data_IF_822295986012
#
_entry.id   IF_822295986012
#
_cell.length_a   1.000
_cell.length_b   1.000
_cell.length_c   1.000
_cell.angle_alpha   90.00
_cell.angle_beta   90.00
_cell.angle_gamma   90.00
#
_symmetry.space_group_name_H-M   'P 1'
#
loop_
_entity.id
_entity.type
_entity.pdbx_description
1 polymer ?
#
# COMPACT_ATOMS: atom_id res chain seq x y z
N UNK A 1 -2.12 24.51 -1.24
CA UNK A 1 -1.90 23.96 0.31
C UNK A 1 -3.02 22.37 -0.35
N UNK A 2 -4.27 22.34 -0.71
CA UNK A 2 -4.68 20.93 -1.03
C UNK A 2 -3.83 20.16 -1.70
N UNK A 3 -3.23 20.39 -2.75
CA UNK A 3 -2.46 19.22 -3.56
C UNK A 3 -1.07 18.90 -2.89
N UNK A 4 -0.62 19.76 -2.67
CA UNK A 4 0.99 19.22 -1.69
C UNK A 4 0.25 18.20 -0.88
N UNK A 5 -0.51 18.01 -0.32
CA UNK A 5 -1.26 16.99 0.68
C UNK A 5 -1.33 15.41 0.43
N UNK A 6 -1.81 15.68 -1.37
CA UNK A 6 -2.40 14.43 -2.22
C UNK A 6 -0.92 13.84 -2.25
N UNK A 7 -0.56 14.60 -2.74
CA UNK A 7 1.09 13.87 -3.34
C UNK A 7 1.94 13.41 -2.05
N UNK A 8 2.12 14.15 -1.44
CA UNK A 8 2.71 13.87 -0.02
C UNK A 8 1.97 11.98 0.33
N UNK A 9 0.75 12.40 0.31
CA UNK A 9 0.10 10.90 1.06
C UNK A 9 0.04 9.82 0.38
N UNK A 10 0.31 10.16 -0.77
CA UNK A 10 0.44 8.92 -2.16
C UNK A 10 1.93 8.36 -2.60
N UNK A 11 2.98 9.18 -2.13
CA UNK A 11 3.92 8.50 -1.82
C UNK A 11 4.43 7.68 -0.50
N UNK A 12 3.76 8.50 0.56
CA UNK A 12 3.86 7.53 1.81
C UNK A 12 2.87 6.08 2.17
N UNK A 13 1.96 6.04 1.05
CA UNK A 13 1.20 5.03 1.09
C UNK A 13 2.33 4.23 -0.11
N UNK A 14 2.71 4.52 -0.77
CA UNK A 14 3.14 4.10 -1.82
C UNK A 14 4.84 3.11 -1.39
N UNK A 15 5.46 3.90 -0.54
CA UNK A 15 6.76 3.27 0.29
C UNK A 15 6.11 2.47 1.41
N UNK A 16 4.98 2.02 2.40
CA UNK A 16 4.28 1.52 2.79
C UNK A 16 3.73 0.36 2.40
N UNK A 17 3.40 0.55 1.19
CA UNK A 17 2.79 -0.79 0.30
C UNK A 17 4.38 -1.31 -0.20
N UNK A 18 5.08 -0.57 -0.78
CA UNK A 18 6.62 -1.56 -0.69
C UNK A 18 7.23 -2.32 0.40
N UNK A 19 7.39 -1.40 1.34
CA UNK A 19 7.81 -2.75 2.50
C UNK A 19 7.08 -3.28 3.46
N UNK A 20 5.66 -3.94 3.03
CA UNK A 20 4.84 -4.61 3.27
C UNK A 20 4.78 -5.82 2.27
N UNK A 21 5.29 -5.18 1.18
CA UNK A 21 5.75 -6.35 0.20
C UNK A 21 6.97 -7.14 0.45
N UNK A 22 8.02 -6.30 1.05
CA UNK A 22 9.52 -6.82 1.63
C UNK A 22 9.07 -7.55 2.45
N UNK A 23 7.90 -7.53 3.34
CA UNK A 23 8.29 -8.61 4.68
C UNK A 23 7.40 -9.89 4.39
N UNK A 24 6.32 -9.31 3.60
CA UNK A 24 5.81 -10.67 2.92
C UNK A 24 6.82 -11.86 2.67
N UNK A 25 7.38 -11.35 1.88
CA UNK A 25 8.70 -11.83 1.37
C UNK A 25 9.39 -12.56 1.82
N UNK A 26 9.94 -11.53 3.01
CA UNK A 26 11.27 -11.89 4.09
C UNK A 26 10.47 -13.47 4.65
N UNK A 27 8.63 -12.85 5.02
CA UNK A 27 8.28 -13.52 6.24
C UNK A 27 7.62 -14.94 5.16
N UNK A 28 7.45 -14.77 4.09
CA UNK A 28 7.25 -16.25 3.23
C UNK A 28 8.40 -17.50 2.98
N UNK A 29 9.88 -16.87 3.19
CA UNK A 29 10.71 -17.47 3.35
C UNK A 29 11.26 -18.22 4.19
N UNK A 30 10.79 -18.33 5.48
CA UNK A 30 11.43 -18.95 6.36
C UNK A 30 10.38 -19.77 6.78
N UNK A 31 10.89 -21.11 7.01
CA UNK A 31 10.88 -22.30 6.99
C UNK A 31 9.67 -22.46 8.10
N UNK A 32 9.12 -21.88 9.18
CA UNK A 32 8.04 -21.53 9.84
C UNK A 32 6.78 -20.37 9.67
N UNK A 33 5.96 -20.57 8.83
CA UNK A 33 5.43 -19.27 8.37
C UNK A 33 4.39 -19.25 9.20
N UNK A 34 4.25 -18.05 9.70
CA UNK A 34 2.19 -17.66 9.85
C UNK A 34 1.84 -17.55 9.21
N UNK A 35 0.63 -18.42 8.48
CA UNK A 35 -0.02 -18.54 7.31
C UNK A 35 -1.21 -17.19 7.84
N UNK A 36 -1.82 -17.44 9.01
CA UNK A 36 -2.70 -15.94 9.50
C UNK A 36 -2.01 -14.68 9.31
N UNK A 37 -0.26 -14.36 9.90
CA UNK A 37 0.44 -13.31 9.53
C UNK A 37 0.31 -12.95 8.40
N UNK A 38 0.61 -13.90 7.42
CA UNK A 38 0.85 -13.42 5.61
C UNK A 38 -0.83 -13.11 5.34
N UNK A 39 -1.48 -13.65 5.42
CA UNK A 39 -2.80 -13.24 5.22
C UNK A 39 -3.71 -11.82 5.51
N UNK A 40 -2.94 -11.35 6.63
CA UNK A 40 -2.83 -10.04 7.58
C UNK A 40 -2.46 -9.25 6.48
N UNK A 41 -1.03 -9.06 6.51
CA UNK A 41 -0.73 -8.55 6.07
C UNK A 41 -0.92 -8.14 4.22
N UNK A 42 -1.39 -9.38 3.39
CA UNK A 42 -1.60 -9.45 2.32
C UNK A 42 -3.21 -8.70 2.00
N UNK A 43 -3.74 -8.64 2.74
CA UNK A 43 -5.00 -7.80 2.97
C UNK A 43 -5.17 -6.30 3.76
N UNK A 44 -4.03 -6.05 4.06
CA UNK A 44 -3.27 -4.94 4.58
C UNK A 44 -2.43 -3.97 3.46
N UNK A 45 -2.01 -4.98 2.51
CA UNK A 45 -1.52 -4.36 1.07
C UNK A 45 -2.28 -4.24 0.20
N UNK A 46 -3.72 -4.77 0.17
CA UNK A 46 -4.37 -4.82 -0.90
C UNK A 46 -5.51 -3.26 -0.24
N UNK A 47 -5.66 -3.14 0.72
CA UNK A 47 -6.47 -1.98 1.13
C UNK A 47 -5.47 -0.79 0.44
N UNK A 48 -4.13 -0.70 1.34
CA UNK A 48 -3.91 0.44 0.94
C UNK A 48 -2.84 0.71 -1.13
N UNK A 49 -3.12 -0.62 -1.52
CA UNK A 49 -3.24 -0.43 -2.84
C UNK A 49 -4.60 0.07 -3.85
N UNK A 50 -5.85 -0.21 -2.95
CA UNK A 50 -6.94 -0.07 -3.43
C UNK A 50 -7.20 2.00 -3.10
N UNK A 51 -6.49 2.26 -2.36
CA UNK A 51 -6.67 3.57 -1.26
C UNK A 51 -5.96 4.42 -2.35
N UNK A 52 -4.60 3.80 -3.14
CA UNK A 52 -3.66 4.34 -3.85
C UNK A 52 -4.92 4.63 -4.90
N UNK A 53 -4.88 3.91 -5.95
CA UNK A 53 -5.68 3.93 -6.75
C UNK A 53 -7.05 4.94 -6.80
N UNK A 54 -7.83 5.14 -5.59
CA UNK A 54 -9.12 5.63 -5.05
C UNK A 54 -8.43 7.00 -5.39
N UNK A 55 -7.25 7.48 -4.74
CA UNK A 55 -6.46 9.03 -4.53
C UNK A 55 -6.02 9.13 -6.27
N UNK A 56 -5.15 8.40 -7.13
CA UNK A 56 -4.66 8.69 -8.35
C UNK A 56 -6.20 8.77 -9.07
N UNK A 57 -7.30 8.14 -8.78
CA UNK A 57 -8.00 8.87 -9.25
C UNK A 57 -8.93 10.04 -9.55
N UNK A 58 -8.92 10.05 -8.22
CA UNK A 58 -9.79 11.69 -7.24
C UNK A 58 -8.49 12.41 -8.24
N UNK A 59 -7.09 12.38 -8.00
CA UNK A 59 -6.37 13.77 -8.42
C UNK A 59 -6.91 13.91 -9.91
N UNK A 60 -7.14 12.84 -11.04
CA UNK A 60 -6.88 12.67 -12.39
C UNK A 60 -8.53 13.39 -12.86
N UNK A 61 -9.32 12.99 -11.91
CA UNK A 61 -10.83 13.33 -12.22
C UNK A 61 -10.27 14.92 -12.18
N UNK A 62 -9.94 15.75 -10.92
CA UNK A 62 -9.65 17.07 -10.54
C UNK A 62 -9.23 17.72 -11.92
N UNK A 63 -8.54 17.01 -13.07
CA UNK A 63 -7.62 17.64 -13.43
C UNK A 63 -8.11 17.98 -15.29
N UNK A 64 -9.22 17.52 -15.27
CA UNK A 64 -9.65 17.33 -16.39
C UNK A 64 -11.31 18.52 -16.09
#
# INVERSE_FOLDING_TARGET
>A
MEQINIGYRLEGLKVEHRDLDYVITRLTSQPNIDNDQIQRLKKRKLVIRDTISRLELSSNNILS
#
